data_IF_933842588539
#
_entry.id   IF_933842588539
#
_cell.length_a   1.000
_cell.length_b   1.000
_cell.length_c   1.000
_cell.angle_alpha   90.00
_cell.angle_beta   90.00
_cell.angle_gamma   90.00
#
_symmetry.space_group_name_H-M   'P 1'
#
loop_
_entity.id
_entity.type
_entity.pdbx_description
1 polymer ?
#
# COMPACT_ATOMS: atom_id res chain seq x y z
N UNK A 1 -13.61 74.00 41.10
CA UNK A 1 -14.22 73.07 39.68
C UNK A 1 -13.52 72.92 39.27
N UNK A 2 -13.48 71.10 39.75
CA UNK A 2 -12.89 70.06 39.47
C UNK A 2 -13.50 69.31 37.96
N UNK A 3 -12.68 69.39 36.87
CA UNK A 3 -13.07 68.80 35.43
C UNK A 3 -12.85 67.06 35.84
N UNK A 4 -13.38 66.22 35.39
CA UNK A 4 -13.29 64.91 35.21
C UNK A 4 -13.27 64.13 33.75
N UNK A 5 -11.86 64.31 33.48
CA UNK A 5 -11.81 63.70 31.93
C UNK A 5 -12.11 61.98 32.02
N UNK A 6 -13.09 61.85 31.45
CA UNK A 6 -13.33 60.27 31.18
C UNK A 6 -12.23 59.27 30.05
N UNK A 7 -11.56 58.43 30.38
CA UNK A 7 -10.72 57.56 29.59
C UNK A 7 -11.49 56.54 29.43
N UNK A 8 -11.71 56.60 27.69
CA UNK A 8 -12.02 56.02 27.08
C UNK A 8 -11.35 54.48 26.36
N UNK A 9 -11.24 53.08 27.16
CA UNK A 9 -10.26 52.34 26.67
C UNK A 9 -10.64 51.51 25.52
N UNK A 10 -9.87 51.87 24.33
CA UNK A 10 -10.08 51.24 23.01
C UNK A 10 -9.69 49.66 23.19
N UNK A 11 -10.32 49.11 23.33
CA UNK A 11 -10.11 47.11 23.40
C UNK A 11 -9.92 46.90 22.04
N UNK A 12 -8.34 46.59 21.26
CA UNK A 12 -8.40 45.98 20.12
C UNK A 12 -8.49 44.71 20.27
N UNK A 13 -9.60 43.52 19.45
CA UNK A 13 -9.79 43.03 19.68
C UNK A 13 -8.37 42.39 18.49
N UNK A 14 -7.38 41.38 18.67
CA UNK A 14 -6.76 41.00 17.20
C UNK A 14 -6.93 39.87 17.31
N UNK A 15 -8.14 40.15 15.53
CA UNK A 15 -8.34 38.42 15.26
C UNK A 15 -7.51 37.53 14.25
N UNK A 16 -7.21 36.67 15.52
CA UNK A 16 -5.65 35.61 15.26
C UNK A 16 -6.20 34.92 13.57
N UNK A 17 -5.93 35.30 13.12
CA UNK A 17 -6.00 34.53 11.78
C UNK A 17 -5.10 33.73 11.52
N UNK A 18 -5.49 31.82 12.30
CA UNK A 18 -4.68 31.15 11.95
C UNK A 18 -4.80 30.39 11.11
N UNK A 19 -3.75 29.92 10.20
CA UNK A 19 -3.16 29.93 9.15
C UNK A 19 -2.99 28.31 9.22
N UNK A 20 -4.14 27.72 8.76
CA UNK A 20 -3.86 26.19 8.88
C UNK A 20 -3.39 25.85 7.47
N UNK A 21 -2.09 25.65 7.91
CA UNK A 21 -0.98 24.83 7.30
C UNK A 21 -1.93 23.99 6.46
N UNK A 22 -2.61 23.45 5.43
CA UNK A 22 -2.20 22.33 4.68
C UNK A 22 -1.11 21.47 4.66
N UNK A 23 -1.25 19.98 6.08
CA UNK A 23 -0.25 19.42 5.84
C UNK A 23 -0.23 18.69 4.48
N UNK A 24 0.81 18.73 3.98
CA UNK A 24 1.25 18.52 2.30
C UNK A 24 1.11 16.83 2.81
N UNK A 25 0.81 15.78 1.81
CA UNK A 25 0.46 14.60 1.85
C UNK A 25 1.84 14.23 2.38
N UNK A 26 1.89 12.99 3.43
CA UNK A 26 2.94 12.65 3.76
C UNK A 26 3.33 11.27 3.42
N UNK A 27 4.40 11.31 2.37
CA UNK A 27 4.50 10.34 0.89
C UNK A 27 4.69 8.80 1.78
N UNK A 28 3.51 8.25 0.82
CA UNK A 28 3.46 6.96 1.47
C UNK A 28 4.72 6.32 1.78
N UNK A 29 5.28 5.73 2.96
CA UNK A 29 6.07 5.04 3.37
C UNK A 29 6.75 3.80 2.19
N UNK A 30 8.07 3.67 2.14
CA UNK A 30 8.37 2.38 1.41
C UNK A 30 7.67 0.99 2.14
N UNK A 31 7.24 0.08 0.59
CA UNK A 31 6.88 -1.33 1.32
C UNK A 31 8.16 -2.16 1.48
N UNK A 32 7.95 -2.55 2.60
CA UNK A 32 8.86 -3.45 2.98
C UNK A 32 8.63 -4.98 2.95
N UNK A 33 10.22 -5.78 2.42
CA UNK A 33 9.82 -6.82 2.17
C UNK A 33 10.66 -8.29 2.65
N UNK A 34 10.20 -9.17 3.75
CA UNK A 34 11.52 -9.87 4.05
C UNK A 34 11.03 -11.73 3.50
N UNK A 35 12.55 -12.05 3.01
CA UNK A 35 12.57 -13.19 2.25
C UNK A 35 12.53 -14.38 3.57
N UNK A 36 11.96 -14.87 3.30
CA UNK A 36 11.36 -15.71 4.30
C UNK A 36 12.00 -17.57 4.06
N UNK A 37 11.70 -17.92 2.82
CA UNK A 37 12.46 -18.97 1.83
C UNK A 37 12.26 -19.21 0.47
N UNK A 38 13.11 -19.25 0.15
CA UNK A 38 13.29 -20.21 -1.30
C UNK A 38 13.16 -21.27 -1.25
N UNK A 39 13.17 -22.42 -2.23
CA UNK A 39 12.77 -23.54 -2.62
C UNK A 39 12.19 -24.40 -3.53
N UNK A 40 13.13 -25.28 -4.41
CA UNK A 40 12.96 -25.88 -5.23
C UNK A 40 11.52 -26.58 -5.45
N UNK A 41 10.51 -26.34 -6.05
CA UNK A 41 9.21 -26.83 -6.02
C UNK A 41 9.21 -28.24 -7.24
N UNK A 42 9.19 -29.39 -5.96
CA UNK A 42 9.27 -30.71 -5.91
C UNK A 42 8.80 -31.54 -7.43
N UNK A 43 7.69 -31.17 -7.59
CA UNK A 43 7.51 -31.90 -8.73
C UNK A 43 7.59 -31.12 -10.23
N UNK A 44 8.64 -29.99 -10.11
CA UNK A 44 8.94 -29.79 -11.42
C UNK A 44 10.69 -28.70 -11.08
N UNK A 45 11.54 -29.18 -10.93
CA UNK A 45 12.78 -28.70 -10.62
C UNK A 45 13.00 -27.76 -11.20
N UNK A 46 12.20 -27.19 -12.95
CA UNK A 46 12.79 -26.04 -13.00
C UNK A 46 12.42 -24.76 -12.22
N UNK A 47 11.27 -24.64 -11.28
CA UNK A 47 10.34 -24.16 -10.62
C UNK A 47 11.08 -23.86 -9.21
N UNK A 48 11.10 -22.51 -8.34
CA UNK A 48 10.90 -22.34 -6.66
C UNK A 48 9.51 -21.93 -6.19
N UNK A 49 9.44 -22.14 -4.95
CA UNK A 49 8.55 -21.92 -4.36
C UNK A 49 9.44 -20.81 -3.05
N UNK A 50 8.65 -19.50 -3.31
CA UNK A 50 9.51 -18.59 -3.22
C UNK A 50 8.08 -17.59 -2.42
N UNK A 51 8.71 -18.00 -0.78
CA UNK A 51 7.74 -17.27 0.35
C UNK A 51 8.14 -15.74 1.38
N UNK A 52 7.87 -14.81 1.10
CA UNK A 52 8.12 -13.59 1.83
C UNK A 52 6.76 -13.39 2.81
N UNK A 53 7.26 -12.32 3.25
CA UNK A 53 6.39 -11.48 3.86
C UNK A 53 6.24 -10.06 4.08
N UNK A 54 5.31 -9.43 3.67
CA UNK A 54 5.46 -7.66 3.19
C UNK A 54 4.82 -7.03 4.76
N UNK A 55 5.19 -5.66 4.32
CA UNK A 55 4.47 -4.52 5.65
C UNK A 55 4.15 -3.55 4.22
N UNK A 56 2.84 -3.42 4.25
CA UNK A 56 2.49 -2.23 3.33
C UNK A 56 2.12 -0.99 4.44
N UNK A 57 3.02 0.26 4.44
CA UNK A 57 2.65 1.28 5.45
C UNK A 57 1.51 2.28 4.88
N UNK A 58 0.87 3.02 5.31
CA UNK A 58 -0.43 3.59 5.22
C UNK A 58 -0.45 4.16 3.60
N UNK A 59 -1.42 4.31 3.08
CA UNK A 59 -1.56 5.08 1.38
C UNK A 59 -0.43 4.66 0.96
N UNK A 60 0.60 3.16 0.82
CA UNK A 60 1.22 2.31 -0.20
C UNK A 60 0.85 1.70 -1.55
N UNK A 61 1.01 2.09 -2.44
CA UNK A 61 0.65 1.47 -3.62
C UNK A 61 1.84 1.16 -4.93
N UNK A 62 1.69 -0.47 -4.81
CA UNK A 62 2.45 -1.08 -5.88
C UNK A 62 2.30 -0.62 -7.39
N UNK A 63 3.16 -0.43 -8.01
CA UNK A 63 3.06 -0.21 -9.65
C UNK A 63 1.90 -1.42 -10.48
N UNK A 64 1.67 -1.05 -11.28
CA UNK A 64 1.54 -2.08 -11.94
C UNK A 64 2.61 -3.03 -12.47
N UNK A 65 2.11 -4.36 -12.23
CA UNK A 65 3.16 -5.50 -12.43
C UNK A 65 2.45 -6.90 -12.81
N UNK A 66 3.28 -8.09 -13.48
CA UNK A 66 3.46 -9.39 -13.53
C UNK A 66 4.09 -9.85 -13.04
N UNK A 67 3.81 -11.03 -12.49
CA UNK A 67 4.75 -12.19 -12.41
C UNK A 67 4.53 -13.58 -13.51
N UNK A 68 5.88 -13.26 -14.11
CA UNK A 68 5.83 -14.19 -15.47
C UNK A 68 5.75 -15.71 -15.04
N UNK A 69 4.84 -16.39 -15.40
CA UNK A 69 4.76 -18.37 -15.91
C UNK A 69 4.71 -18.14 -13.80
N UNK A 70 4.17 -17.32 -13.52
CA UNK A 70 3.74 -17.87 -11.69
C UNK A 70 2.69 -17.81 -10.96
N UNK A 71 2.35 -18.66 -10.23
CA UNK A 71 1.10 -18.41 -9.35
C UNK A 71 1.52 -17.44 -8.00
N UNK A 72 0.61 -16.70 -8.10
CA UNK A 72 0.85 -16.13 -6.49
C UNK A 72 -0.30 -16.06 -5.81
N UNK A 73 0.04 -16.65 -4.34
CA UNK A 73 -1.00 -16.31 -3.19
C UNK A 73 -0.62 -15.50 -2.24
N UNK A 74 -1.23 -14.74 -1.91
CA UNK A 74 -1.61 -13.56 -0.87
C UNK A 74 -2.44 -13.95 0.36
N UNK A 75 -1.88 -14.06 1.28
CA UNK A 75 -2.40 -14.07 2.76
C UNK A 75 -2.57 -12.75 3.46
N UNK A 76 -4.12 -12.67 4.04
CA UNK A 76 -3.86 -11.12 4.78
C UNK A 76 -3.63 -11.55 6.57
N UNK A 77 -2.14 -11.38 6.95
CA UNK A 77 -2.15 -11.32 8.10
C UNK A 77 -2.75 -10.10 8.80
N UNK A 78 -2.88 -9.00 8.98
CA UNK A 78 -3.29 -7.95 8.85
C UNK A 78 -3.36 -6.78 8.29
N UNK A 79 -4.60 -6.31 8.98
CA UNK A 79 -5.47 -5.14 8.14
C UNK A 79 -6.06 -5.04 7.02
N UNK A 80 -6.67 -4.51 6.06
CA UNK A 80 -7.41 -4.27 5.42
C UNK A 80 -6.44 -4.03 3.80
N UNK A 81 -6.59 -4.87 2.62
CA UNK A 81 -5.91 -5.07 1.65
C UNK A 81 -6.65 -4.92 0.81
N UNK A 82 -5.82 -4.23 -0.88
CA UNK A 82 -6.98 -4.16 -1.84
C UNK A 82 -6.07 -4.90 -3.32
N UNK A 83 -6.48 -5.57 -3.79
CA UNK A 83 -6.04 -5.83 -5.03
C UNK A 83 -6.74 -5.52 -5.85
N UNK A 84 -6.27 -4.91 -7.02
CA UNK A 84 -6.56 -4.59 -8.38
C UNK A 84 -5.85 -5.28 -9.27
N UNK A 85 -6.69 -6.00 -10.51
CA UNK A 85 -6.68 -6.36 -12.02
C UNK A 85 -6.76 -6.07 -12.91
N UNK A 86 -6.04 -5.62 -14.12
CA UNK A 86 -6.55 -4.92 -15.01
C UNK A 86 -8.00 -5.42 -15.97
N UNK A 87 -8.87 -3.97 -15.90
CA UNK A 87 -10.10 -4.19 -16.24
C UNK A 87 -10.89 -5.39 -14.87
N UNK A 88 -10.83 -5.14 -13.90
CA UNK A 88 -11.47 -5.70 -13.32
C UNK A 88 -11.72 -4.92 -11.98
N UNK A 89 -12.82 -4.63 -11.35
CA UNK A 89 -13.61 -3.90 -9.77
C UNK A 89 -11.87 -4.37 -8.87
N UNK A 90 -11.80 -3.25 -8.03
CA UNK A 90 -10.84 -3.58 -7.04
C UNK A 90 -11.37 -4.62 -6.13
N UNK A 91 -10.64 -5.45 -5.45
CA UNK A 91 -11.03 -6.41 -4.23
C UNK A 91 -10.57 -5.71 -3.32
N UNK A 92 -11.37 -5.89 -2.63
CA UNK A 92 -10.62 -5.69 -0.82
C UNK A 92 -10.27 -6.66 0.29
N UNK A 93 -9.42 -7.40 0.70
CA UNK A 93 -9.06 -8.24 1.63
C UNK A 93 -9.19 -7.38 3.07
N UNK A 94 -9.42 -9.09 4.09
CA UNK A 94 -9.12 -8.08 5.39
C UNK A 94 -8.27 -9.60 6.22
N UNK A 95 -7.64 -9.15 7.41
CA UNK A 95 -7.26 -10.26 7.91
C UNK A 95 -7.58 -11.48 7.96
N UNK A 96 -7.43 -12.67 7.38
CA UNK A 96 -7.74 -13.86 7.52
C UNK A 96 -8.00 -14.46 6.04
N UNK A 97 -8.06 -13.56 5.28
CA UNK A 97 -8.46 -13.87 3.67
C UNK A 97 -7.59 -13.88 2.96
N UNK A 98 -7.84 -14.47 2.01
CA UNK A 98 -6.46 -14.86 0.53
C UNK A 98 -7.11 -14.48 -0.70
N UNK A 99 -6.31 -14.02 -1.37
CA UNK A 99 -6.27 -14.09 -2.86
C UNK A 99 -5.34 -14.66 -3.73
N UNK A 100 -5.70 -15.49 -5.06
CA UNK A 100 -4.94 -16.31 -6.11
C UNK A 100 -4.99 -15.16 -7.34
N UNK A 101 -3.52 -14.90 -7.53
CA UNK A 101 -3.16 -14.51 -8.65
C UNK A 101 -2.50 -15.27 -9.83
N UNK A 102 -3.48 -15.54 -11.07
CA UNK A 102 -2.72 -16.07 -12.58
C UNK A 102 -1.80 -15.66 -12.81
N UNK A 103 -0.90 -16.81 -13.30
CA UNK A 103 0.27 -16.22 -13.49
C UNK A 103 -0.53 -15.37 -14.94
N UNK A 104 0.91 -14.32 -15.46
CA UNK A 104 0.76 -13.31 -16.56
C UNK A 104 -0.48 -12.10 -15.65
N UNK A 105 -1.13 -11.97 -15.01
CA UNK A 105 -1.87 -11.34 -14.77
C UNK A 105 -1.99 -10.12 -14.47
N UNK A 106 -2.06 -9.02 -14.96
CA UNK A 106 -1.95 -7.24 -14.66
C UNK A 106 -2.18 -6.66 -14.02
N UNK A 107 -1.38 -6.52 -12.16
CA UNK A 107 -2.24 -6.56 -11.57
C UNK A 107 -1.66 -5.22 -10.38
N UNK A 108 -2.27 -4.59 -9.52
CA UNK A 108 -1.16 -3.98 -8.16
C UNK A 108 -2.00 -4.55 -6.70
N UNK A 109 -1.07 -3.87 -5.67
CA UNK A 109 -1.46 -4.66 -4.34
C UNK A 109 -1.54 -2.99 -4.24
N UNK A 110 -2.30 -2.77 -2.91
CA UNK A 110 -2.80 -1.41 -2.40
C UNK A 110 -3.23 -1.12 -0.83
N UNK A 111 -2.56 -0.29 -0.17
CA UNK A 111 -2.79 -0.06 1.23
C UNK A 111 -3.43 0.87 0.84
N UNK A 112 -5.03 1.06 1.31
CA UNK A 112 -6.11 2.27 0.91
C UNK A 112 -6.43 3.07 2.58
N UNK A 113 -5.50 1.97 3.65
CA UNK A 113 -5.88 2.12 4.94
C UNK A 113 -5.12 2.89 5.53
N UNK A 114 -5.34 3.64 6.72
CA UNK A 114 -4.81 4.88 7.27
C UNK A 114 -3.82 3.86 8.53
N UNK A 115 -3.43 2.73 8.57
CA UNK A 115 -2.87 1.79 8.88
C UNK A 115 -1.93 0.59 8.69
N UNK A 116 -0.84 0.25 8.75
CA UNK A 116 0.07 -0.73 8.41
C UNK A 116 -0.65 -1.85 7.54
N UNK A 117 -0.42 -2.43 6.68
CA UNK A 117 -1.20 -3.77 6.55
C UNK A 117 0.28 -4.75 6.18
N UNK A 118 -0.17 -6.28 6.93
CA UNK A 118 0.78 -6.99 7.10
C UNK A 118 0.38 -8.47 5.57
N UNK A 119 1.05 -8.55 4.81
CA UNK A 119 0.87 -9.99 4.00
C UNK A 119 2.23 -11.18 3.92
N UNK A 120 1.36 -12.32 4.14
CA UNK A 120 2.77 -13.24 3.74
C UNK A 120 1.99 -13.81 2.05
N UNK A 121 2.79 -13.71 1.14
CA UNK A 121 2.66 -14.64 -0.23
C UNK A 121 3.71 -15.59 -0.48
N UNK A 122 3.58 -16.62 -1.28
CA UNK A 122 3.71 -17.03 -2.12
C UNK A 122 3.54 -16.94 -3.23
N UNK A 123 4.64 -17.24 -3.68
CA UNK A 123 4.85 -17.99 -5.49
C UNK A 123 5.57 -19.03 -6.16
N UNK A 124 5.05 -19.57 -6.81
CA UNK A 124 5.59 -20.63 -7.71
C UNK A 124 5.98 -20.20 -9.11
N UNK A 125 6.91 -20.27 -9.16
CA UNK A 125 7.34 -19.44 -10.31
C UNK A 125 9.10 -20.33 -10.99
N UNK A 126 8.90 -19.99 -12.19
CA UNK A 126 10.33 -20.52 -13.06
C UNK A 126 11.56 -19.63 -12.17
N UNK A 127 12.59 -20.42 -12.17
CA UNK A 127 14.02 -20.07 -11.75
C UNK A 127 14.34 -18.71 -12.35
N UNK A 128 14.12 -19.28 -13.70
CA UNK A 128 14.64 -18.28 -14.63
C UNK A 128 14.11 -16.53 -14.75
N UNK A 129 12.64 -16.31 -14.19
CA UNK A 129 11.94 -15.41 -14.61
C UNK A 129 12.55 -14.23 -13.02
N UNK A 130 12.31 -13.40 -13.08
CA UNK A 130 11.83 -12.12 -12.28
C UNK A 130 10.96 -12.28 -11.44
N UNK A 131 11.04 -12.09 -9.79
CA UNK A 131 9.96 -12.42 -8.91
C UNK A 131 8.98 -10.86 -9.41
N UNK A 132 9.34 -10.21 -10.01
CA UNK A 132 8.23 -9.28 -10.01
C UNK A 132 8.51 -8.49 -11.68
N UNK A 133 7.64 -8.10 -12.53
CA UNK A 133 8.24 -7.56 -13.88
C UNK A 133 7.12 -6.68 -13.90
N UNK A 134 7.35 -4.85 -13.97
CA UNK A 134 6.65 -3.88 -14.09
C UNK A 134 6.32 -3.86 -15.27
N UNK A 135 4.87 -3.25 -15.40
CA UNK A 135 4.13 -3.13 -17.05
C UNK A 135 3.69 -1.31 -16.53
N UNK A 136 3.26 -0.77 -17.92
CA UNK A 136 2.65 0.34 -18.08
C UNK A 136 1.43 0.20 -17.28
N UNK A 137 0.50 1.26 -17.03
CA UNK A 137 -0.89 1.37 -16.51
C UNK A 137 -1.59 0.70 -17.64
N UNK A 138 -2.32 -0.29 -17.28
CA UNK A 138 -3.85 -0.51 -18.33
C UNK A 138 -4.51 0.62 -18.84
N UNK A 139 -5.19 0.61 -19.86
CA UNK A 139 -5.90 1.74 -20.39
C UNK A 139 -7.59 1.75 -18.90
N UNK A 140 -7.94 2.50 -18.97
CA UNK A 140 -9.20 2.67 -17.92
C UNK A 140 -10.26 3.01 -18.92
#
# INVERSE_FOLDING_TARGET
>A
MKTAGICLLLLAASAGSGLLLAREPESAGKVESQQLFVKDFASDPSKEVNAQSYTFPAGAILPWHIHQDADEIAYIIEGTFTFQRAGEEPKVLHAGEADYVQPNVVHRGMNLSDAPVKLFVVRIKPKDKPLVTEVPAPPQ
#
